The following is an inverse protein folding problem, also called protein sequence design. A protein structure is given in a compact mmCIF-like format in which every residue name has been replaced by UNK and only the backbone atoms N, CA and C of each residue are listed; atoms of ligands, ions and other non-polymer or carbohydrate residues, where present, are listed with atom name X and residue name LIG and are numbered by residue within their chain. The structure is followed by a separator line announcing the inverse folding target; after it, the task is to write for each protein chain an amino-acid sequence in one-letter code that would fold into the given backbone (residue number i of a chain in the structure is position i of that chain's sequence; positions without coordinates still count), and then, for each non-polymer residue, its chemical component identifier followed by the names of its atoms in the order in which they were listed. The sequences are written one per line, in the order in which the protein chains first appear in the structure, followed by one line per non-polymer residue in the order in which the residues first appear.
data_IF_003841109568
#
_entry.id   IF_003841109568
#
_cell.length_a   1.000
_cell.length_b   1.000
_cell.length_c   1.000
_cell.angle_alpha   90.00
_cell.angle_beta   90.00
_cell.angle_gamma   90.00
#
_symmetry.space_group_name_H-M   'P 1'
#
loop_
_entity.id
_entity.type
_entity.pdbx_description
1 polymer ?
#
# COMPACT_ATOMS: atom_id res chain seq x y z
N UNK A 1 11.19 20.87 -6.57
CA UNK A 1 12.07 20.20 -7.30
C UNK A 1 11.91 18.40 -7.40
N UNK A 2 11.36 17.93 -8.26
CA UNK A 2 11.39 16.34 -8.25
C UNK A 2 13.15 15.94 -8.17
N UNK A 3 12.93 14.84 -7.09
CA UNK A 3 13.64 13.55 -6.45
C UNK A 3 14.24 12.98 -8.51
N UNK A 4 15.54 12.80 -8.53
CA UNK A 4 15.93 12.28 -9.57
C UNK A 4 16.91 12.16 -9.69
N UNK A 5 17.40 11.13 -11.09
CA UNK A 5 19.31 11.14 -10.76
C UNK A 5 19.93 11.75 -11.77
N UNK A 6 21.06 12.49 -11.22
CA UNK A 6 21.79 13.65 -12.10
C UNK A 6 21.82 13.51 -13.35
N UNK A 7 22.18 11.82 -13.99
CA UNK A 7 22.44 11.00 -14.84
C UNK A 7 22.01 10.38 -15.25
N UNK A 8 20.77 9.98 -16.12
CA UNK A 8 19.85 9.15 -16.23
C UNK A 8 20.37 7.26 -17.03
N UNK A 9 21.30 8.01 -17.16
CA UNK A 9 22.06 6.93 -18.44
C UNK A 9 22.94 5.90 -17.33
N UNK A 10 23.15 6.30 -16.25
CA UNK A 10 23.75 5.68 -15.20
C UNK A 10 22.62 4.84 -14.05
N UNK A 11 22.33 3.45 -14.30
CA UNK A 11 21.53 2.77 -13.32
C UNK A 11 22.48 2.46 -12.18
N UNK A 12 21.51 1.63 -11.50
CA UNK A 12 22.88 1.36 -10.12
C UNK A 12 23.43 0.56 -10.14
N UNK A 13 23.59 -0.30 -10.98
CA UNK A 13 24.86 -1.39 -11.24
C UNK A 13 26.25 -0.29 -11.92
N UNK A 14 25.76 0.70 -12.47
CA UNK A 14 27.24 1.87 -13.13
C UNK A 14 27.94 2.68 -11.45
N UNK A 15 26.92 2.95 -11.06
CA UNK A 15 27.03 3.82 -9.84
C UNK A 15 27.75 3.37 -8.81
N UNK A 16 29.34 3.44 -8.57
CA UNK A 16 29.81 3.06 -7.33
C UNK A 16 29.13 3.74 -5.72
N UNK A 17 28.30 3.33 -5.53
CA UNK A 17 27.99 3.29 -3.96
C UNK A 17 28.08 2.30 -3.57
N UNK A 18 28.79 2.42 -2.37
CA UNK A 18 29.51 1.10 -1.30
C UNK A 18 28.14 0.87 -0.17
N UNK A 19 27.51 1.51 -0.45
CA UNK A 19 26.33 1.53 1.37
C UNK A 19 25.46 0.50 0.28
N UNK A 20 24.87 -0.23 0.83
CA UNK A 20 23.86 -1.27 0.24
C UNK A 20 22.46 -0.68 0.14
N UNK A 21 22.05 -0.27 1.27
CA UNK A 21 21.21 0.79 1.36
C UNK A 21 21.13 2.00 0.31
N UNK A 22 21.97 2.37 0.51
CA UNK A 22 21.80 3.99 -0.41
C UNK A 22 21.73 3.60 -2.20
N UNK A 23 21.75 1.99 -2.25
CA UNK A 23 22.08 1.46 -3.58
C UNK A 23 20.89 1.03 -3.84
N UNK A 24 20.19 0.32 -3.10
CA UNK A 24 18.54 0.36 -3.30
C UNK A 24 17.80 1.35 -3.42
N UNK A 25 18.31 2.55 -2.51
CA UNK A 25 17.46 4.02 -3.15
C UNK A 25 17.34 4.65 -4.21
N UNK A 26 18.98 4.53 -4.77
CA UNK A 26 19.14 4.74 -6.22
C UNK A 26 18.64 4.22 -6.98
N UNK A 27 18.35 2.95 -7.03
CA UNK A 27 18.03 1.98 -8.16
C UNK A 27 16.18 2.49 -7.96
N UNK A 28 15.84 2.56 -7.00
CA UNK A 28 14.13 2.72 -6.71
C UNK A 28 13.91 4.01 -7.11
N UNK A 29 14.82 5.21 -7.22
CA UNK A 29 14.55 6.52 -7.90
C UNK A 29 14.51 6.37 -9.31
N UNK A 30 15.88 5.91 -9.44
CA UNK A 30 16.30 5.79 -11.03
C UNK A 30 15.18 5.11 -11.80
N UNK A 31 14.72 3.59 -11.22
CA UNK A 31 13.41 2.89 -11.57
C UNK A 31 12.50 4.01 -12.13
N UNK A 32 11.67 4.47 -10.84
CA UNK A 32 10.89 5.37 -10.67
C UNK A 32 10.40 6.43 -12.00
N UNK A 33 11.94 7.28 -12.04
CA UNK A 33 12.16 8.30 -12.87
C UNK A 33 12.20 8.18 -14.31
N UNK A 34 12.39 6.52 -15.22
CA UNK A 34 12.59 5.88 -15.95
C UNK A 34 11.13 5.64 -16.11
N UNK A 35 10.60 4.95 -15.32
CA UNK A 35 9.15 4.55 -15.30
C UNK A 35 8.09 5.64 -16.07
N UNK A 36 8.36 6.66 -15.44
CA UNK A 36 7.66 8.00 -15.78
C UNK A 36 7.50 8.51 -16.88
N UNK A 37 8.33 8.11 -17.87
CA UNK A 37 8.70 8.45 -18.98
C UNK A 37 8.53 7.14 -20.12
N UNK A 38 7.99 6.32 -19.68
CA UNK A 38 8.00 5.07 -20.42
C UNK A 38 6.01 4.77 -20.99
N UNK A 39 5.96 4.13 -21.70
CA UNK A 39 4.71 4.37 -22.24
C UNK A 39 3.51 3.47 -21.43
N UNK A 40 2.24 3.28 -21.59
CA UNK A 40 1.70 3.10 -20.15
C UNK A 40 1.31 1.20 -20.68
N UNK A 41 1.23 0.70 -19.51
CA UNK A 41 0.83 -0.68 -19.34
C UNK A 41 -0.44 -0.91 -20.25
N UNK A 42 -0.45 -1.97 -21.12
CA UNK A 42 -1.97 -2.29 -21.53
C UNK A 42 -2.28 -3.79 -20.81
N UNK A 43 -3.52 -3.63 -19.92
CA UNK A 43 -4.11 -4.82 -19.31
C UNK A 43 -5.14 -5.04 -19.97
N UNK A 44 -5.54 -6.23 -20.53
CA UNK A 44 -6.94 -7.10 -20.50
C UNK A 44 -7.58 -7.89 -19.21
N UNK A 45 -8.62 -6.68 -18.73
CA UNK A 45 -9.01 -7.53 -17.75
C UNK A 45 -10.35 -8.73 -18.42
N UNK A 46 -10.63 -9.77 -18.35
CA UNK A 46 -11.88 -10.56 -18.41
C UNK A 46 -12.76 -10.80 -17.32
N UNK A 47 -13.90 -10.65 -17.12
CA UNK A 47 -15.09 -11.19 -16.23
C UNK A 47 -15.95 -12.17 -17.16
N UNK A 48 -16.04 -13.04 -16.11
CA UNK A 48 -16.90 -13.85 -17.08
C UNK A 48 -18.03 -13.96 -15.68
N UNK A 49 -19.56 -13.97 -16.20
CA UNK A 49 -20.21 -14.89 -15.24
C UNK A 49 -20.85 -16.11 -15.85
N UNK A 50 -20.85 -16.79 -14.93
CA UNK A 50 -21.40 -18.19 -15.11
C UNK A 50 -22.89 -18.18 -14.58
N UNK A 51 -23.49 -18.48 -15.34
CA UNK A 51 -24.77 -18.78 -14.74
C UNK A 51 -25.62 -20.37 -15.03
N UNK A 52 -25.91 -21.12 -13.78
CA UNK A 52 -26.80 -22.29 -14.00
C UNK A 52 -27.70 -22.09 -15.35
N UNK A 53 -28.79 -22.92 -16.00
CA UNK A 53 -29.46 -23.67 -16.64
C UNK A 53 -30.60 -23.30 -15.88
N UNK A 54 -31.16 -23.32 -14.80
CA UNK A 54 -32.04 -22.55 -14.13
C UNK A 54 -31.87 -21.25 -13.58
N UNK A 55 -30.93 -20.81 -13.98
CA UNK A 55 -30.43 -18.84 -13.81
C UNK A 55 -30.88 -19.28 -12.17
N UNK A 56 -30.07 -19.74 -11.38
CA UNK A 56 -30.50 -19.90 -10.07
C UNK A 56 -29.21 -19.65 -8.97
N UNK A 57 -28.35 -19.99 -9.97
CA UNK A 57 -26.73 -20.01 -9.30
C UNK A 57 -26.09 -19.06 -10.38
N UNK A 58 -25.46 -18.22 -9.80
CA UNK A 58 -24.09 -16.88 -10.78
C UNK A 58 -22.88 -17.02 -10.12
N UNK A 59 -22.04 -17.70 -10.13
CA UNK A 59 -20.69 -17.63 -10.44
C UNK A 59 -19.99 -16.16 -11.56
N UNK A 60 -19.33 -15.63 -10.69
CA UNK A 60 -18.56 -14.79 -11.07
C UNK A 60 -16.59 -15.09 -11.27
N UNK A 61 -16.07 -15.02 -12.56
CA UNK A 61 -14.79 -15.22 -12.65
C UNK A 61 -14.03 -13.94 -13.15
N UNK A 62 -12.91 -13.56 -12.23
CA UNK A 62 -12.26 -12.48 -12.84
C UNK A 62 -10.48 -13.00 -13.42
N UNK A 63 -10.32 -12.49 -14.40
CA UNK A 63 -9.09 -12.58 -14.63
C UNK A 63 -8.42 -11.81 -15.30
N UNK A 64 -6.62 -11.18 -15.30
CA UNK A 64 -5.84 -10.64 -15.81
C UNK A 64 -4.85 -10.99 -16.53
N UNK A 65 -4.67 -10.35 -17.70
CA UNK A 65 -3.39 -10.52 -18.60
C UNK A 65 -2.94 -9.69 -19.10
N UNK A 66 -1.36 -9.37 -19.03
CA UNK A 66 -0.71 -8.36 -19.62
C UNK A 66 -0.27 -8.24 -20.98
N UNK A 67 -0.91 -7.56 -21.87
CA UNK A 67 -0.99 -7.46 -22.96
C UNK A 67 0.52 -7.03 -23.33
N UNK A 68 0.61 -5.65 -23.05
CA UNK A 68 2.02 -4.90 -23.21
C UNK A 68 2.64 -4.55 -21.61
N UNK A 69 3.85 -4.59 -21.39
CA UNK A 69 4.25 -4.39 -20.08
C UNK A 69 4.60 -3.09 -19.53
N UNK A 70 4.47 -2.28 -20.89
CA UNK A 70 5.08 -0.48 -20.52
C UNK A 70 5.98 -0.61 -19.71
N UNK A 71 5.86 0.54 -18.64
CA UNK A 71 6.06 0.74 -17.55
C UNK A 71 6.93 -0.33 -16.89
N UNK A 72 5.77 -1.40 -16.50
CA UNK A 72 5.62 -2.59 -15.72
C UNK A 72 7.25 -3.17 -15.59
N UNK A 73 7.80 -3.26 -16.77
CA UNK A 73 8.99 -4.06 -17.15
C UNK A 73 9.74 -3.20 -16.37
N UNK A 74 10.03 -1.78 -16.50
CA UNK A 74 11.14 -1.27 -15.30
C UNK A 74 10.75 -1.35 -13.75
N UNK A 75 9.72 -1.19 -13.63
CA UNK A 75 8.97 -0.25 -11.95
C UNK A 75 7.71 -1.32 -11.98
N UNK A 76 7.92 -2.24 -10.90
CA UNK A 76 6.92 -2.46 -10.04
C UNK A 76 6.39 -2.66 -8.82
N UNK A 77 5.08 -1.95 -8.48
CA UNK A 77 5.38 -1.01 -7.10
C UNK A 77 5.18 -2.30 -6.34
N UNK A 78 5.85 -2.38 -5.04
CA UNK A 78 5.68 -3.10 -4.33
C UNK A 78 4.76 -3.13 -3.02
N UNK A 79 3.86 -4.47 -3.00
CA UNK A 79 3.21 -3.98 -2.35
C UNK A 79 3.31 -5.48 -0.49
N UNK A 80 3.15 -4.01 0.28
CA UNK A 80 3.31 -5.06 1.47
C UNK A 80 2.43 -6.23 2.77
N UNK A 81 1.04 -5.89 1.44
CA UNK A 81 0.06 -6.64 2.22
C UNK A 81 -0.16 -7.43 0.16
N UNK A 82 0.37 -8.74 0.70
CA UNK A 82 0.04 -9.90 0.02
C UNK A 82 -1.09 -10.70 -0.57
N UNK A 83 -2.36 -10.39 0.55
CA UNK A 83 -3.76 -10.56 0.73
C UNK A 83 -4.46 -10.68 -0.12
N UNK A 84 -4.43 -9.94 -1.49
CA UNK A 84 -5.78 -10.05 -2.47
C UNK A 84 -4.52 -10.24 -3.74
N UNK A 85 -4.30 -11.24 -4.22
CA UNK A 85 -3.38 -11.53 -5.47
C UNK A 85 -4.70 -12.59 -5.80
N UNK A 86 -6.05 -11.68 -6.31
CA UNK A 86 -6.95 -12.46 -7.42
C UNK A 86 -6.55 -11.77 -8.51
N UNK A 87 -5.72 -10.39 -8.85
CA UNK A 87 -5.66 -9.63 -9.83
C UNK A 87 -4.28 -10.54 -10.68
N UNK A 88 -3.79 -11.66 -10.51
CA UNK A 88 -3.18 -12.58 -11.24
C UNK A 88 -2.91 -14.02 -12.01
N UNK A 89 -4.77 -14.55 -11.76
CA UNK A 89 -5.01 -15.38 -12.61
C UNK A 89 -5.36 -15.08 -13.65
N UNK A 90 -4.63 -15.15 -14.78
CA UNK A 90 -5.13 -15.89 -16.30
C UNK A 90 -6.03 -16.67 -16.62
N UNK A 91 -7.57 -16.30 -17.42
CA UNK A 91 -8.53 -17.12 -17.48
C UNK A 91 -8.32 -18.11 -18.97
N UNK A 92 -8.55 -18.69 -19.25
CA UNK A 92 -8.52 -19.14 -20.82
C UNK A 92 -9.59 -18.05 -21.65
N UNK A 93 -9.49 -18.46 -22.57
CA UNK A 93 -9.90 -17.87 -23.74
C UNK A 93 -11.84 -18.49 -23.58
N UNK A 94 -12.25 -17.58 -23.47
CA UNK A 94 -13.64 -17.86 -23.53
C UNK A 94 -14.68 -17.36 -24.28
N UNK A 95 -16.23 -17.75 -25.00
CA UNK A 95 -16.98 -17.10 -25.60
C UNK A 95 -18.24 -17.05 -24.70
N UNK A 96 -18.68 -16.15 -25.49
CA UNK A 96 -20.46 -15.91 -24.79
C UNK A 96 -21.25 -17.29 -24.99
N UNK A 97 -21.79 -17.30 -24.24
CA UNK A 97 -22.69 -18.62 -24.23
C UNK A 97 -21.91 -19.97 -24.76
N UNK A 98 -20.85 -19.76 -24.30
CA UNK A 98 -19.80 -20.72 -23.71
C UNK A 98 -20.68 -22.05 -23.38
N UNK A 99 -20.78 -23.15 -23.16
CA UNK A 99 -21.09 -24.32 -22.31
C UNK A 99 -20.22 -24.55 -21.61
N UNK A 100 -19.84 -24.67 -20.32
CA UNK A 100 -18.83 -25.48 -19.43
C UNK A 100 -19.27 -26.48 -18.82
N UNK A 101 -18.55 -27.18 -18.73
CA UNK A 101 -18.64 -28.72 -18.01
C UNK A 101 -18.14 -28.25 -16.46
N UNK A 102 -19.05 -28.83 -15.37
CA UNK A 102 -18.48 -28.68 -13.81
C UNK A 102 -18.01 -30.52 -14.42
N UNK A 103 -16.76 -29.79 -13.45
CA UNK A 103 -15.75 -31.25 -13.02
C UNK A 103 -15.92 -30.96 -11.67
N UNK A 104 -16.15 -30.46 -10.93
CA UNK A 104 -15.51 -30.95 -9.35
C UNK A 104 -16.34 -29.42 -8.70
N UNK A 105 -16.66 -29.56 -7.54
CA UNK A 105 -17.19 -28.72 -6.71
C UNK A 105 -16.27 -29.17 -5.45
N UNK A 106 -15.39 -27.92 -5.23
CA UNK A 106 -14.32 -28.06 -3.69
C UNK A 106 -15.51 -27.30 -3.09
N UNK A 107 -15.30 -27.66 -1.68
CA UNK A 107 -15.95 -26.99 -0.55
C UNK A 107 -15.01 -26.29 0.84
N UNK A 108 -13.81 -24.81 0.96
CA UNK A 108 -13.28 -24.56 2.17
C UNK A 108 -13.99 -23.56 2.88
N UNK A 109 -13.63 -23.75 3.79
CA UNK A 109 -14.09 -23.11 4.91
C UNK A 109 -13.39 -21.69 5.02
N UNK A 110 -13.75 -20.33 4.63
CA UNK A 110 -12.89 -19.30 5.22
C UNK A 110 -13.54 -18.59 6.37
N UNK A 111 -12.81 -18.26 7.27
CA UNK A 111 -13.16 -17.06 8.40
C UNK A 111 -12.22 -15.62 7.84
N UNK A 112 -13.47 -14.79 8.24
CA UNK A 112 -12.55 -13.39 8.44
C UNK A 112 -11.74 -12.86 9.09
N UNK A 113 -10.28 -12.78 8.71
CA UNK A 113 -9.85 -12.14 9.09
C UNK A 113 -9.39 -10.67 9.80
N UNK A 114 -8.96 -10.58 10.84
CA UNK A 114 -9.16 -8.86 11.39
C UNK A 114 -8.22 -8.39 10.20
N UNK A 115 -8.17 -6.99 10.33
CA UNK A 115 -7.28 -5.76 9.40
C UNK A 115 -6.02 -6.34 9.98
N UNK A 116 -4.74 -6.38 8.93
CA UNK A 116 -3.40 -6.37 9.17
C UNK A 116 -3.11 -5.40 9.96
N UNK A 117 -1.98 -5.74 10.69
CA UNK A 117 -0.99 -5.08 11.67
C UNK A 117 -0.75 -3.81 10.83
N UNK A 118 -0.53 -2.81 11.42
CA UNK A 118 0.35 -1.16 10.15
C UNK A 118 1.99 -1.97 10.13
N UNK A 119 2.40 -1.68 8.75
CA UNK A 119 3.74 -1.76 8.59
C UNK A 119 4.04 -0.46 8.79
N UNK A 120 5.22 0.28 8.72
CA UNK A 120 6.00 1.61 8.48
C UNK A 120 5.71 2.17 7.48
N UNK A 121 5.17 1.69 6.37
CA UNK A 121 4.76 2.26 5.13
C UNK A 121 3.52 2.69 5.46
N UNK A 122 2.62 1.71 5.28
CA UNK A 122 1.09 1.68 5.50
C UNK A 122 0.89 2.40 6.93
N UNK A 123 1.63 2.36 7.65
CA UNK A 123 1.68 3.64 8.52
C UNK A 123 1.64 5.23 8.50
N UNK A 124 2.50 5.52 7.31
CA UNK A 124 3.11 6.59 7.18
C UNK A 124 2.03 6.82 6.00
N UNK A 125 1.19 6.13 5.10
CA UNK A 125 0.27 6.53 4.39
C UNK A 125 -0.94 6.59 5.24
N UNK A 126 -1.61 5.77 6.04
CA UNK A 126 -2.32 6.01 6.72
C UNK A 126 -2.45 7.54 7.58
N UNK A 127 -1.23 8.10 8.33
CA UNK A 127 -0.77 9.44 8.66
C UNK A 127 -1.48 10.57 7.69
N UNK A 128 -0.50 10.38 6.25
CA UNK A 128 -1.08 11.27 5.12
C UNK A 128 -2.58 11.29 4.62
N UNK A 129 -3.05 10.26 4.61
CA UNK A 129 -4.28 10.28 4.90
C UNK A 129 -5.40 11.03 5.47
N UNK A 130 -4.92 10.71 6.63
CA UNK A 130 -5.30 11.43 8.15
C UNK A 130 -5.08 13.30 7.97
N UNK A 131 -4.32 13.23 7.28
CA UNK A 131 -3.61 15.11 7.58
C UNK A 131 -2.33 15.05 8.48
N UNK A 132 -1.86 13.68 9.23
CA UNK A 132 -0.58 13.76 10.78
C UNK A 132 0.30 14.07 10.05
N UNK A 133 0.98 14.31 10.48
CA UNK A 133 2.23 15.12 10.40
C UNK A 133 2.52 15.64 8.58
N UNK A 134 4.13 15.45 7.95
CA UNK A 134 4.49 16.24 6.97
C UNK A 134 5.41 14.87 6.26
N UNK A 135 5.22 15.23 5.32
CA UNK A 135 7.09 14.24 4.72
C UNK A 135 7.97 14.06 5.44
N UNK A 136 8.52 15.13 6.00
CA UNK A 136 9.76 15.84 6.68
C UNK A 136 9.42 15.21 8.31
N UNK A 137 8.39 14.83 8.78
CA UNK A 137 8.42 14.55 9.85
C UNK A 137 7.69 12.88 10.12
N UNK A 138 7.27 12.47 9.19
CA UNK A 138 6.66 11.05 9.03
C UNK A 138 7.88 10.16 9.92
N UNK A 139 9.37 10.05 9.10
CA UNK A 139 9.88 9.37 9.90
C UNK A 139 10.30 9.02 11.51
N UNK A 140 10.52 10.53 11.83
CA UNK A 140 10.81 11.07 13.01
C UNK A 140 9.71 10.58 14.23
N UNK A 141 8.37 10.59 13.39
CA UNK A 141 7.08 10.11 13.98
C UNK A 141 7.42 8.55 14.39
N UNK A 142 7.69 7.33 13.17
CA UNK A 142 7.83 6.22 13.28
C UNK A 142 8.96 5.88 14.68
N UNK A 143 10.05 6.73 14.22
CA UNK A 143 11.00 6.30 15.01
C UNK A 143 10.60 6.66 16.76
N UNK A 144 10.37 7.38 17.06
CA UNK A 144 10.20 7.84 18.47
C UNK A 144 9.04 7.52 19.00
N UNK A 145 7.98 6.50 18.44
CA UNK A 145 7.34 5.70 18.76
C UNK A 145 7.64 4.17 18.88
N UNK A 146 8.28 4.04 18.30
CA UNK A 146 9.53 2.61 18.79
C UNK A 146 10.38 2.89 19.92
N UNK A 147 11.34 4.06 19.69
CA UNK A 147 11.88 4.31 20.87
C UNK A 147 11.77 4.97 22.21
N UNK A 148 10.55 5.24 21.91
CA UNK A 148 9.76 5.17 23.71
C UNK A 148 9.42 3.97 24.03
N UNK A 149 9.09 3.05 23.23
CA UNK A 149 8.68 1.59 23.55
C UNK A 149 6.86 1.71 23.40
N UNK A 150 6.43 2.44 22.38
CA UNK A 150 5.14 2.62 22.55
C UNK A 150 4.42 1.68 21.66
N UNK A 151 5.65 1.08 20.75
CA UNK A 151 5.00 0.21 19.87
C UNK A 151 6.50 -0.76 19.45
N UNK A 152 5.85 -1.90 19.25
CA UNK A 152 7.33 -3.20 19.21
C UNK A 152 7.25 -3.53 17.60
N UNK A 153 8.44 -3.35 16.48
CA UNK A 153 8.43 -4.14 15.11
C UNK A 153 8.67 -5.60 15.54
N UNK A 154 7.68 -6.40 14.84
CA UNK A 154 7.68 -7.49 14.75
C UNK A 154 7.43 -8.38 13.29
N UNK A 155 8.47 -8.71 13.08
CA UNK A 155 7.78 -9.48 11.68
C UNK A 155 7.69 -8.08 10.43
N UNK A 156 8.38 -7.44 10.52
CA UNK A 156 7.85 -6.12 10.04
C UNK A 156 6.30 -5.33 10.27
N UNK A 157 5.68 -5.90 11.17
CA UNK A 157 4.82 -5.37 11.56
C UNK A 157 4.65 -4.46 12.69
N UNK A 158 3.83 -3.70 13.06
CA UNK A 158 4.12 -2.53 14.13
C UNK A 158 2.63 -3.16 15.28
N UNK A 159 3.38 -3.21 16.31
CA UNK A 159 2.50 -4.19 17.28
C UNK A 159 2.15 -2.85 18.28
N UNK A 160 1.30 -2.38 19.11
CA UNK A 160 0.96 -1.51 20.46
C UNK A 160 1.91 -2.52 21.81
N UNK A 161 2.15 -1.55 22.40
CA UNK A 161 2.62 -2.07 23.73
C UNK A 161 1.95 -1.57 24.54
N UNK A 162 1.50 -2.34 25.46
CA UNK A 162 1.06 -1.67 26.98
C UNK A 162 1.34 -0.53 27.43
N UNK A 163 2.31 -0.20 27.47
CA UNK A 163 2.91 1.24 27.37
C UNK A 163 2.21 2.31 26.63
N UNK A 164 2.21 2.01 25.29
CA UNK A 164 1.34 2.79 24.54
C UNK A 164 -0.05 3.20 24.52
N UNK A 165 -0.20 1.97 25.30
CA UNK A 165 -2.48 1.39 25.07
C UNK A 165 -2.07 2.73 26.64
N UNK A 166 -1.15 2.46 27.48
CA UNK A 166 -2.00 3.41 29.07
C UNK A 166 -1.88 4.84 28.35
N UNK A 167 -1.07 4.98 27.76
CA UNK A 167 -0.37 6.78 27.69
C UNK A 167 -1.57 7.47 26.66
N UNK A 168 -2.23 6.06 25.89
CA UNK A 168 -3.52 6.65 24.67
C UNK A 168 -4.59 6.91 26.11
N UNK A 169 -4.55 6.07 26.09
CA UNK A 169 -5.81 5.66 27.37
C UNK A 169 -5.83 6.97 28.19
N UNK A 170 -4.78 7.56 28.40
CA UNK A 170 -4.96 8.40 29.85
C UNK A 170 -4.78 9.99 28.94
N UNK A 171 -4.74 10.03 27.85
CA UNK A 171 -4.14 11.24 27.04
C UNK A 171 -6.04 11.49 26.76
N UNK A 172 -6.92 10.46 26.18
CA UNK A 172 -7.72 10.36 26.09
C UNK A 172 -8.74 10.69 26.99
N UNK A 173 -8.81 10.51 27.98
CA UNK A 173 -9.37 10.60 29.52
C UNK A 173 -9.15 12.31 30.01
N UNK A 174 -7.88 12.69 29.97
CA UNK A 174 -7.60 13.83 30.90
C UNK A 174 -7.73 15.13 30.06
N UNK A 175 -6.81 14.56 28.73
CA UNK A 175 -6.20 15.68 27.65
C UNK A 175 -7.12 15.67 26.47
N UNK A 176 -8.02 15.51 26.41
CA UNK A 176 -9.38 15.28 25.00
C UNK A 176 -8.97 16.21 23.98
N UNK A 177 -8.95 17.71 24.83
CA UNK A 177 -9.01 19.11 24.08
C UNK A 177 -7.53 18.88 23.59
N UNK A 178 -6.31 18.49 23.52
CA UNK A 178 -5.15 19.13 23.05
C UNK A 178 -5.11 17.64 22.45
N UNK A 179 -5.78 16.56 21.96
CA UNK A 179 -5.50 15.43 20.90
C UNK A 179 -6.31 15.57 19.80
N UNK A 180 -5.53 16.28 18.72
CA UNK A 180 -6.26 16.21 17.43
C UNK A 180 -5.97 14.61 16.59
N UNK A 181 -7.09 14.40 16.32
CA UNK A 181 -7.58 13.64 14.98
C UNK A 181 -6.83 13.79 13.85
N UNK A 182 -6.80 15.23 13.40
CA UNK A 182 -6.77 15.22 12.12
C UNK A 182 -5.84 16.86 12.18
N UNK A 183 -4.63 17.17 11.29
CA UNK A 183 -4.04 19.06 11.13
C UNK A 183 -5.03 19.49 11.14
N UNK A 184 -6.09 19.65 10.19
CA UNK A 184 -6.82 20.51 9.98
C UNK A 184 -7.61 20.92 11.70
N UNK A 185 -7.67 20.05 12.97
CA UNK A 185 -8.46 20.32 13.88
C UNK A 185 -7.75 21.06 14.48
N UNK A 186 -5.82 21.02 14.45
CA UNK A 186 -4.78 21.79 15.18
C UNK A 186 -4.89 23.11 14.33
N UNK A 187 -4.70 23.27 13.40
CA UNK A 187 -4.91 24.59 12.66
C UNK A 187 -5.86 25.38 12.91
N UNK A 188 -7.13 24.93 13.23
CA UNK A 188 -8.30 25.89 13.57
C UNK A 188 -8.29 26.67 14.51
N UNK A 189 -7.24 25.67 15.61
CA UNK A 189 -6.99 26.46 17.70
C UNK A 189 -5.75 27.23 17.25
N UNK A 190 -4.90 27.19 16.18
CA UNK A 190 -3.58 28.54 15.88
C UNK A 190 -4.36 29.18 15.16
N UNK A 191 -5.24 29.70 14.20
CA UNK A 191 -5.37 30.26 13.14
C UNK A 191 -5.57 32.14 13.96
N UNK A 192 -6.51 31.90 15.22
CA UNK A 192 -7.23 33.56 15.88
C UNK A 192 -6.29 34.56 16.27
N UNK A 193 -4.34 33.53 16.67
CA UNK A 193 -3.39 34.02 17.29
C UNK A 193 -2.66 35.39 16.51
N UNK A 194 -2.29 34.51 15.05
CA UNK A 194 -1.73 35.21 13.99
C UNK A 194 -2.01 36.07 13.20
N UNK A 195 -2.83 36.51 13.52
CA UNK A 195 -3.81 37.70 11.75
C UNK A 195 -3.80 39.09 12.53
N UNK A 196 -3.06 39.36 13.64
CA UNK A 196 -3.00 40.74 13.98
C UNK A 196 -1.80 41.41 13.43
#
# INVERSE_FOLDING_TARGET
ECIRPTDVSKDASVVKISDADQRKLYDLIWKRTISCQMEAAKLERTTVDITSEDHQILLRANGQVVIFDGFLKVYEEGRDDTENREDGKSLPKLFENEKLEKLEVTKEQHFTQAPPRYTEATLVKKMEELGIGRPSTYASIVTTIQDRDYVRKEKNRLSPEDKGRIVTIFLLNFFKKYIAVSYTHLRAHETPEHLV
#
